data_IF_302954386825
#
_entry.id   IF_302954386825
#
_cell.length_a   1.000
_cell.length_b   1.000
_cell.length_c   1.000
_cell.angle_alpha   90.00
_cell.angle_beta   90.00
_cell.angle_gamma   90.00
#
_symmetry.space_group_name_H-M   'P 1'
#
loop_
_entity.id
_entity.type
_entity.pdbx_description
1 polymer ?
#
# COMPACT_ATOMS: atom_id res chain seq x y z
N UNK A 1 -12.29 13.24 15.81
CA UNK A 1 -11.73 11.97 15.62
C UNK A 1 -10.63 12.28 14.01
N UNK A 2 -9.61 11.97 14.12
CA UNK A 2 -9.07 11.83 13.11
C UNK A 2 -9.86 10.52 12.19
N UNK A 3 -10.12 11.07 10.61
CA UNK A 3 -10.29 9.96 9.79
C UNK A 3 -9.55 9.37 8.79
N UNK A 4 -9.88 7.78 8.87
CA UNK A 4 -8.83 6.79 8.04
C UNK A 4 -8.00 7.74 6.97
N UNK A 5 -6.74 8.17 6.91
CA UNK A 5 -6.11 8.29 6.20
C UNK A 5 -5.55 7.41 5.16
N UNK A 6 -5.33 6.05 5.66
CA UNK A 6 -4.05 5.27 4.91
C UNK A 6 -4.66 3.94 4.44
N UNK A 7 -5.03 3.62 3.04
CA UNK A 7 -5.74 2.23 2.64
C UNK A 7 -4.25 1.18 3.05
N UNK A 8 -4.87 0.07 3.45
CA UNK A 8 -3.69 -0.65 3.20
C UNK A 8 -4.43 -2.06 2.54
N UNK A 9 -4.36 -1.90 1.20
CA UNK A 9 -4.73 -3.03 0.25
C UNK A 9 -4.27 -4.58 -0.07
N UNK A 10 -4.70 -5.59 -0.35
CA UNK A 10 -4.07 -6.75 -0.53
C UNK A 10 -5.08 -7.87 -1.50
N UNK A 11 -4.19 -8.80 -2.16
CA UNK A 11 -4.80 -9.40 -3.42
C UNK A 11 -5.23 -10.90 -2.72
N UNK A 12 -5.20 -11.07 -1.48
CA UNK A 12 -5.41 -12.74 -0.74
C UNK A 12 -5.54 -12.30 0.85
N UNK A 13 -5.74 -12.64 1.64
CA UNK A 13 -5.92 -12.93 2.98
C UNK A 13 -4.84 -13.67 3.36
N UNK A 14 -3.98 -14.53 2.28
CA UNK A 14 -2.53 -14.84 3.11
C UNK A 14 -1.58 -14.18 2.73
N UNK A 15 -1.99 -12.61 2.15
CA UNK A 15 -0.60 -11.40 2.08
C UNK A 15 -0.68 -11.00 3.75
N UNK A 16 -1.85 -10.86 4.24
CA UNK A 16 -1.61 -10.50 5.83
C UNK A 16 -0.98 -10.81 6.41
N UNK A 17 -0.07 -11.48 6.31
CA UNK A 17 1.20 -12.03 7.40
C UNK A 17 2.15 -11.01 7.22
N UNK A 18 2.56 -10.60 5.47
CA UNK A 18 3.73 -9.50 5.30
C UNK A 18 3.00 -7.86 5.37
N UNK A 19 1.75 -7.90 4.72
CA UNK A 19 1.11 -6.40 4.96
C UNK A 19 0.66 -6.18 6.22
N UNK A 20 0.53 -6.82 7.17
CA UNK A 20 0.58 -6.82 8.88
C UNK A 20 1.93 -5.79 9.15
N UNK A 21 2.79 -5.76 8.86
CA UNK A 21 3.83 -5.72 8.98
C UNK A 21 3.78 -3.84 8.88
N UNK A 22 3.02 -3.24 7.88
CA UNK A 22 3.29 -2.00 7.79
C UNK A 22 1.87 -1.27 8.22
N UNK A 23 0.82 -2.28 9.13
CA UNK A 23 0.05 -1.77 9.56
C UNK A 23 0.54 -1.41 11.13
N UNK A 24 1.15 -2.12 11.98
CA UNK A 24 1.93 -2.42 12.99
C UNK A 24 2.86 -1.02 12.82
N UNK A 25 3.21 -0.54 12.53
CA UNK A 25 4.17 0.88 12.18
C UNK A 25 3.38 2.08 12.33
N UNK A 26 1.55 1.45 11.66
CA UNK A 26 0.71 2.70 11.57
C UNK A 26 0.03 3.02 12.94
N UNK A 27 -0.06 1.83 13.47
CA UNK A 27 -0.39 1.51 14.96
C UNK A 27 0.82 2.14 15.72
N UNK A 28 1.82 2.05 15.67
CA UNK A 28 2.95 2.32 16.54
C UNK A 28 2.55 4.15 16.80
N UNK A 29 2.63 4.37 15.32
CA UNK A 29 2.62 6.07 15.22
C UNK A 29 1.34 6.53 15.02
N UNK A 30 0.36 5.81 15.83
CA UNK A 30 -0.77 6.99 15.71
C UNK A 30 -1.49 6.77 14.63
N UNK A 31 -1.34 6.56 13.58
CA UNK A 31 -1.90 6.86 12.31
C UNK A 31 -3.32 5.76 11.95
N UNK A 32 -4.40 6.55 11.89
CA UNK A 32 -5.62 5.82 11.21
C UNK A 32 -5.50 5.05 9.87
N UNK A 33 -6.11 4.12 9.87
CA UNK A 33 -5.61 3.01 8.65
C UNK A 33 -7.76 2.35 8.64
N UNK A 34 -7.26 1.70 7.24
CA UNK A 34 -8.40 0.57 7.02
C UNK A 34 -7.73 -0.36 6.35
N UNK A 35 -8.12 -1.66 6.44
CA UNK A 35 -7.77 -3.03 5.64
C UNK A 35 -8.44 -3.93 4.92
N UNK A 36 -8.32 -3.89 3.49
CA UNK A 36 -9.34 -4.64 2.83
C UNK A 36 -8.54 -5.58 1.71
N UNK A 37 -9.39 -6.74 1.50
CA UNK A 37 -9.04 -7.65 0.44
C UNK A 37 -9.73 -6.95 -1.15
N UNK A 38 -8.60 -6.76 -1.82
CA UNK A 38 -9.01 -5.97 -3.20
C UNK A 38 -8.08 -7.05 -3.89
N UNK A 39 -8.42 -7.78 -4.68
CA UNK A 39 -7.81 -8.38 -5.79
C UNK A 39 -8.18 -7.91 -7.34
N UNK A 40 -7.03 -7.93 -8.02
CA UNK A 40 -7.12 -7.66 -8.74
C UNK A 40 -7.69 -8.20 -9.93
N UNK A 41 -7.19 -9.49 -9.59
CA UNK A 41 -7.90 -10.78 -11.17
C UNK A 41 -9.19 -11.48 -10.61
N UNK A 42 -9.53 -11.72 -9.19
CA UNK A 42 -10.67 -12.07 -8.89
C UNK A 42 -12.17 -11.30 -8.38
N UNK A 43 -11.54 -9.81 -8.11
CA UNK A 43 -12.38 -8.37 -7.80
C UNK A 43 -12.39 -7.59 -8.43
N UNK A 44 -12.46 -7.55 -9.74
CA UNK A 44 -11.51 -6.59 -10.50
C UNK A 44 -12.64 -4.99 -10.27
N UNK A 45 -14.03 -5.34 -10.16
CA UNK A 45 -14.83 -4.10 -10.09
C UNK A 45 -14.99 -3.36 -8.66
N UNK A 46 -14.42 -4.09 -7.18
CA UNK A 46 -13.86 -3.78 -6.19
C UNK A 46 -12.67 -3.12 -6.45
N UNK A 47 -11.90 -3.62 -7.27
CA UNK A 47 -10.42 -2.51 -7.03
C UNK A 47 -11.06 -1.50 -7.80
N UNK A 48 -12.03 -1.12 -9.59
CA UNK A 48 -12.43 -0.14 -9.25
C UNK A 48 -12.87 0.57 -8.84
N UNK A 49 -13.65 0.35 -8.04
CA UNK A 49 -14.60 1.24 -6.82
C UNK A 49 -13.80 1.50 -5.78
N UNK A 50 -12.89 0.88 -5.61
CA UNK A 50 -11.88 1.40 -4.21
C UNK A 50 -11.48 2.97 -4.70
N UNK A 51 -10.33 2.62 -5.71
CA UNK A 51 -9.36 3.61 -6.60
C UNK A 51 -11.08 4.86 -6.72
N UNK A 52 -11.49 4.71 -7.49
CA UNK A 52 -12.47 5.91 -7.73
C UNK A 52 -12.81 6.82 -6.76
N UNK A 53 -13.27 5.45 -5.38
CA UNK A 53 -13.78 6.27 -4.34
C UNK A 53 -12.57 7.11 -3.30
N UNK A 54 -11.50 6.76 -3.44
CA UNK A 54 -10.29 6.77 -2.02
C UNK A 54 -9.73 8.25 -1.91
N UNK A 55 -10.05 9.04 -3.11
CA UNK A 55 -10.03 10.56 -2.66
C UNK A 55 -10.80 10.92 -1.92
N UNK A 56 -12.31 10.41 -2.36
CA UNK A 56 -13.29 11.27 -1.71
C UNK A 56 -13.56 10.43 -0.36
N UNK A 57 -13.52 9.56 -0.07
CA UNK A 57 -13.14 9.06 1.34
C UNK A 57 -12.14 9.65 2.34
N UNK A 58 -11.49 10.26 1.70
CA UNK A 58 -10.25 11.01 2.78
C UNK A 58 -8.45 10.11 2.61
N UNK A 59 -8.66 9.26 1.98
CA UNK A 59 -7.08 8.40 1.84
C UNK A 59 -6.14 9.56 1.05
N UNK A 60 -5.15 9.53 1.76
CA UNK A 60 -4.03 10.49 1.36
C UNK A 60 -2.82 9.35 1.13
N UNK A 61 -2.87 7.92 1.41
CA UNK A 61 -1.77 7.42 0.48
C UNK A 61 -2.52 5.65 0.77
N UNK A 62 -2.07 4.82 -0.55
CA UNK A 62 -2.74 2.99 -0.56
C UNK A 62 -1.22 2.53 -0.61
N UNK A 63 -1.86 1.71 0.61
CA UNK A 63 -0.47 0.53 0.55
C UNK A 63 -1.10 -0.51 -0.19
N UNK A 64 0.00 -1.76 -1.23
CA UNK A 64 -0.56 -2.19 -2.21
C UNK A 64 0.14 -3.26 -2.09
N UNK A 65 -0.44 -4.64 -1.22
CA UNK A 65 0.45 -5.84 -1.53
C UNK A 65 0.08 -6.41 -2.43
N UNK A 66 0.99 -7.42 -3.49
CA UNK A 66 0.89 -8.29 -4.11
C UNK A 66 1.98 -9.31 -3.86
N UNK A 67 1.42 -10.54 -4.63
CA UNK A 67 2.54 -11.52 -5.05
C UNK A 67 2.38 -12.48 -6.46
N UNK A 68 3.29 -12.85 -6.73
CA UNK A 68 3.04 -12.85 -8.53
C UNK A 68 3.26 -12.54 -9.41
N UNK A 69 2.32 -12.47 -10.18
CA UNK A 69 1.11 -11.41 -11.39
C UNK A 69 1.00 -10.34 -10.61
N UNK A 70 2.30 -9.71 -9.65
CA UNK A 70 1.59 -8.98 -8.75
C UNK A 70 1.07 -7.29 -9.03
N UNK A 71 -0.08 -7.28 -10.06
CA UNK A 71 -0.65 -6.41 -11.14
C UNK A 71 -1.03 -5.39 -9.99
N UNK A 72 -1.66 -5.75 -9.09
CA UNK A 72 -2.44 -4.74 -7.63
C UNK A 72 -2.09 -3.43 -8.32
N UNK A 73 -0.74 -3.30 -7.13
CA UNK A 73 -0.39 -1.85 -7.81
C UNK A 73 -0.62 -1.06 -8.73
N UNK A 74 -0.22 -1.31 -9.45
CA UNK A 74 -0.09 -0.42 -10.40
C UNK A 74 -1.38 -0.44 -11.42
N UNK A 75 -2.37 -1.26 -10.95
CA UNK A 75 -3.76 -1.32 -11.67
C UNK A 75 -4.79 -0.27 -10.52
N UNK A 76 -4.51 -0.29 -9.50
CA UNK A 76 -4.85 1.03 -8.34
C UNK A 76 -4.15 1.88 -9.15
N UNK A 77 -3.10 2.21 -8.94
CA UNK A 77 -2.67 3.24 -9.48
C UNK A 77 -3.27 3.85 -10.48
N UNK A 78 -3.67 3.38 -11.86
CA UNK A 78 -4.43 3.64 -12.78
C UNK A 78 -5.90 3.87 -12.63
N UNK A 79 -6.41 3.99 -11.51
CA UNK A 79 -7.84 4.16 -10.97
C UNK A 79 -8.15 5.30 -9.77
N UNK A 80 -7.18 5.96 -9.25
CA UNK A 80 -7.12 6.84 -8.50
C UNK A 80 -5.56 7.73 -8.57
N UNK A 81 -5.81 9.40 -7.56
CA UNK A 81 -4.90 9.94 -8.30
C UNK A 81 -4.48 9.96 -6.50
N UNK A 82 -5.05 9.12 -5.97
CA UNK A 82 -3.83 9.18 -4.36
C UNK A 82 -2.60 8.50 -4.59
N UNK A 83 -1.71 8.72 -4.18
CA UNK A 83 -0.27 8.17 -3.97
C UNK A 83 -0.21 6.08 -3.80
N UNK A 84 0.59 5.67 -4.85
CA UNK A 84 0.38 4.29 -4.44
C UNK A 84 1.61 3.63 -3.82
N UNK A 85 1.56 3.11 -2.91
CA UNK A 85 2.89 2.29 -2.41
C UNK A 85 2.99 1.12 -2.62
N UNK A 86 3.92 0.43 -3.53
CA UNK A 86 3.50 -1.11 -3.58
C UNK A 86 4.52 -2.13 -2.97
N UNK A 87 4.22 -3.10 -2.53
CA UNK A 87 4.85 -4.32 -1.37
C UNK A 87 4.55 -5.19 -2.21
N UNK A 88 6.74 -5.61 -2.84
CA UNK A 88 6.12 -7.40 -3.11
C UNK A 88 5.88 -7.86 -2.12
N UNK A 89 4.94 -9.07 -2.45
CA UNK A 89 4.91 -10.14 -1.33
C UNK A 89 5.73 -11.36 -1.55
N UNK A 90 6.18 -12.06 -1.04
CA UNK A 90 7.24 -13.07 -0.53
C UNK A 90 6.12 -14.15 -1.44
N UNK A 91 6.90 -15.38 -2.82
CA UNK A 91 6.12 -16.06 -3.66
C UNK A 91 6.62 -17.74 -3.00
N UNK A 92 6.25 -18.52 -3.53
CA UNK A 92 7.40 -19.97 -3.46
C UNK A 92 7.75 -20.25 -4.81
N UNK A 93 7.38 -19.54 -5.74
CA UNK A 93 7.89 -19.51 -7.61
C UNK A 93 8.99 -19.54 -7.15
N UNK A 94 9.57 -17.82 -7.10
CA UNK A 94 10.46 -17.31 -7.50
C UNK A 94 11.28 -16.10 -5.99
N UNK A 95 10.86 -16.42 -5.11
CA UNK A 95 10.69 -15.88 -3.70
C UNK A 95 10.89 -14.49 -3.44
N UNK A 96 9.66 -14.29 -4.75
CA UNK A 96 9.19 -12.68 -4.81
C UNK A 96 9.75 -11.55 -5.72
N UNK A 97 10.70 -12.48 -6.41
CA UNK A 97 11.43 -11.20 -7.21
C UNK A 97 10.10 -11.20 -8.80
N UNK A 98 9.51 -12.06 -8.57
CA UNK A 98 8.20 -12.35 -9.76
C UNK A 98 7.43 -10.91 -9.55
N UNK A 99 6.83 -11.18 -8.35
CA UNK A 99 6.45 -9.96 -7.59
C UNK A 99 7.15 -8.77 -7.85
N UNK A 100 8.44 -8.10 -7.21
CA UNK A 100 9.01 -7.59 -7.53
C UNK A 100 8.68 -6.94 -9.32
N UNK A 101 9.15 -7.85 -10.27
CA UNK A 101 9.55 -7.39 -11.07
C UNK A 101 7.77 -6.80 -11.99
N UNK A 102 7.28 -7.32 -11.44
CA UNK A 102 5.41 -7.23 -11.86
C UNK A 102 4.93 -5.96 -11.83
N UNK A 103 5.59 -5.26 -10.32
CA UNK A 103 5.15 -3.81 -9.46
C UNK A 103 6.35 -2.89 -10.69
N UNK A 104 7.57 -3.44 -10.57
CA UNK A 104 8.47 -2.30 -10.51
C UNK A 104 8.45 -1.33 -12.54
N UNK A 105 8.31 -2.04 -13.22
CA UNK A 105 8.45 -1.26 -14.41
C UNK A 105 7.27 -0.91 -15.06
N UNK A 106 6.46 0.23 -14.30
CA UNK A 106 5.09 1.00 -14.21
C UNK A 106 5.82 1.66 -15.23
N UNK A 107 4.50 2.15 -16.63
CA UNK A 107 4.71 2.90 -17.54
C UNK A 107 4.25 4.33 -17.17
N UNK A 108 4.88 5.08 -17.93
CA UNK A 108 4.53 6.61 -17.99
C UNK A 108 3.27 7.15 -17.37
N UNK A 109 3.32 7.58 -16.12
CA UNK A 109 1.79 8.38 -15.77
C UNK A 109 0.96 7.51 -14.70
N UNK A 110 1.49 6.14 -14.20
CA UNK A 110 0.78 5.65 -13.14
C UNK A 110 2.18 5.03 -12.17
N UNK A 111 2.39 6.36 -11.55
CA UNK A 111 3.72 5.94 -10.57
C UNK A 111 3.28 5.25 -9.31
N UNK A 112 3.72 4.21 -8.98
CA UNK A 112 4.24 3.50 -8.37
C UNK A 112 5.48 3.32 -7.08
N UNK A 113 5.49 3.71 -5.90
CA UNK A 113 6.65 3.31 -5.04
C UNK A 113 7.03 2.10 -5.04
N UNK A 114 7.77 1.22 -5.06
CA UNK A 114 8.32 -0.05 -5.05
C UNK A 114 8.95 -0.53 -3.95
N UNK A 115 8.55 -0.98 -2.82
CA UNK A 115 9.47 -0.96 -1.76
C UNK A 115 10.24 -2.76 -1.94
N UNK A 116 11.20 -3.06 -0.94
CA UNK A 116 11.70 -4.59 -0.65
C UNK A 116 10.67 -5.15 -0.71
N UNK A 117 11.12 -6.56 -1.16
CA UNK A 117 10.39 -7.95 -1.25
C UNK A 117 9.73 -8.10 0.93
N UNK A 118 8.85 -8.62 0.67
CA UNK A 118 8.04 -9.04 2.47
C UNK A 118 8.36 -8.11 3.31
N UNK A 119 8.60 -8.60 4.45
CA UNK A 119 8.19 -8.07 5.83
C UNK A 119 9.05 -6.44 5.92
N UNK A 120 10.67 -6.53 5.63
CA UNK A 120 10.98 -5.37 5.26
C UNK A 120 10.26 -4.04 4.51
N UNK A 121 9.96 -4.83 2.89
CA UNK A 121 9.10 -3.29 2.07
C UNK A 121 7.65 -3.16 2.72
N UNK A 122 6.87 -4.08 3.43
CA UNK A 122 5.96 -3.68 4.07
C UNK A 122 6.12 -2.80 5.07
N UNK A 123 6.88 -2.79 6.76
CA UNK A 123 7.22 -1.76 7.51
C UNK A 123 7.55 -0.34 6.77
N UNK A 124 8.97 -0.22 5.88
CA UNK A 124 9.42 0.93 5.22
C UNK A 124 8.56 1.24 4.31
N UNK A 125 7.13 0.59 3.56
CA UNK A 125 5.80 1.32 3.25
C UNK A 125 5.21 2.03 4.52
N UNK A 126 4.44 1.19 5.38
CA UNK A 126 4.18 2.00 6.51
C UNK A 126 4.88 3.28 6.74
N UNK A 127 6.54 3.34 7.27
CA UNK A 127 7.10 4.44 7.58
C UNK A 127 6.87 5.60 6.07
N UNK A 128 7.14 5.36 4.94
CA UNK A 128 6.97 6.47 4.18
C UNK A 128 5.34 6.79 3.97
N UNK A 129 3.99 5.53 4.39
CA UNK A 129 2.88 6.22 4.35
C UNK A 129 2.54 7.69 5.28
N UNK A 130 3.22 7.43 6.47
CA UNK A 130 3.31 7.77 7.70
C UNK A 130 3.56 9.60 7.56
N UNK A 131 4.07 10.28 6.88
CA UNK A 131 4.77 11.86 6.58
C UNK A 131 3.56 11.90 5.36
N UNK A 132 3.23 10.96 4.47
CA UNK A 132 2.09 11.74 3.62
C UNK A 132 0.42 11.97 4.37
N UNK A 133 0.44 10.83 5.11
CA UNK A 133 -0.64 11.14 5.91
C UNK A 133 -1.09 12.24 6.78
N UNK A 134 0.36 12.45 7.44
CA UNK A 134 0.76 13.46 8.31
C UNK A 134 0.49 15.05 7.92
N UNK A 135 1.25 14.86 7.04
CA UNK A 135 1.18 16.29 6.18
C UNK A 135 -0.23 16.82 5.78
N UNK A 136 -0.71 16.09 4.92
CA UNK A 136 -1.96 15.63 4.60
C UNK A 136 -3.44 16.41 5.43
N UNK A 137 -2.94 15.83 6.87
CA UNK A 137 -3.84 16.31 8.12
C UNK A 137 -3.37 17.60 9.20
N UNK A 138 -1.92 18.41 8.55
CA UNK A 138 -1.64 18.94 8.96
C UNK A 138 -0.89 18.62 10.69
N UNK A 139 -0.83 17.86 10.90
CA UNK A 139 -0.31 17.17 11.87
C UNK A 139 1.45 17.22 12.24
N UNK A 140 2.45 17.57 12.88
CA UNK A 140 3.34 17.73 13.15
C UNK A 140 3.72 16.35 12.92
N UNK A 141 5.23 16.14 12.23
CA UNK A 141 6.01 15.05 11.95
C UNK A 141 6.93 15.29 13.21
N UNK A 142 6.01 14.39 14.08
CA UNK A 142 7.45 13.84 15.15
C UNK A 142 8.64 13.43 14.95
N UNK A 143 9.24 13.94 15.20
CA UNK A 143 10.96 13.46 14.27
C UNK A 143 10.88 12.03 15.00
N UNK A 144 11.01 11.13 13.94
CA UNK A 144 11.80 9.89 14.68
C UNK A 144 12.67 10.35 15.43
N UNK A 145 12.94 10.06 16.99
CA UNK A 145 14.37 9.99 17.24
C UNK A 145 14.65 8.44 16.74
N UNK A 146 15.85 8.63 16.30
CA UNK A 146 16.36 7.70 15.23
C UNK A 146 17.91 7.86 16.43
N UNK A 147 17.52 6.95 17.77
CA UNK A 147 18.54 6.92 19.00
C UNK A 147 19.16 5.79 18.34
#
# INVERSE_FOLDING_TARGET
>A
MAGVTVGIIMGSQSDWATMKNAADILDELGIAYEKKIVSAHRTPDRLWEYGKTAAGRGLKVIIAGAGGAAHLPGMMASKTRVPVIGVPVQTKALSGVDSLYSILQMPKGFPVATMAIGAAGASNAGLMAAPIAMVATGKPLGICKME
#
